data_IF_886510409120
#
_entry.id   IF_886510409120
#
_cell.length_a   1.000
_cell.length_b   1.000
_cell.length_c   1.000
_cell.angle_alpha   90.00
_cell.angle_beta   90.00
_cell.angle_gamma   90.00
#
_symmetry.space_group_name_H-M   'P 1'
#
loop_
_entity.id
_entity.type
_entity.pdbx_description
1 polymer ?
#
# COMPACT_ATOMS: atom_id res chain seq x y z
N UNK A 1 -5.83 -11.81 20.63
CA UNK A 1 -5.22 -10.33 20.49
C UNK A 1 -4.62 -10.18 18.72
N UNK A 2 -5.30 -8.38 19.01
CA UNK A 2 -5.17 -7.79 17.26
C UNK A 2 -3.93 -8.60 16.56
N UNK A 3 -3.77 -9.26 15.77
CA UNK A 3 -2.67 -9.05 14.84
C UNK A 3 -2.22 -7.87 14.06
N UNK A 4 -3.22 -7.27 13.88
CA UNK A 4 -3.18 -5.95 13.47
C UNK A 4 -2.80 -4.69 13.82
N UNK A 5 -2.75 -4.55 15.04
CA UNK A 5 -2.80 -3.28 16.61
C UNK A 5 -1.17 -3.39 16.45
N UNK A 6 -0.13 -4.76 16.46
CA UNK A 6 1.12 -4.94 16.99
C UNK A 6 1.90 -4.88 15.50
N UNK A 7 1.55 -5.25 14.28
CA UNK A 7 2.28 -5.21 13.28
C UNK A 7 1.92 -4.03 11.93
N UNK A 8 1.36 -2.87 12.43
CA UNK A 8 1.02 -1.63 11.83
C UNK A 8 3.02 -0.91 11.96
N UNK A 9 3.73 -1.62 11.97
CA UNK A 9 4.79 -1.08 11.82
C UNK A 9 5.52 -0.79 10.58
N UNK A 10 5.46 0.30 9.67
CA UNK A 10 6.37 0.89 9.21
C UNK A 10 6.40 2.58 9.01
N UNK A 11 5.06 2.94 8.82
CA UNK A 11 4.77 4.39 8.60
C UNK A 11 3.18 4.70 9.04
N UNK A 12 2.61 4.26 9.50
CA UNK A 12 0.96 4.17 9.78
C UNK A 12 0.57 5.06 10.86
N UNK A 13 0.56 6.39 10.20
CA UNK A 13 -0.55 7.48 11.37
C UNK A 13 -1.90 7.12 12.26
N UNK A 14 -1.95 7.68 13.03
CA UNK A 14 -3.11 7.28 13.91
C UNK A 14 -4.18 7.28 12.75
N UNK A 15 -4.74 7.79 12.08
CA UNK A 15 -5.85 8.09 11.21
C UNK A 15 -5.93 6.40 9.88
N UNK A 16 -4.77 5.79 10.12
CA UNK A 16 -4.99 4.23 9.48
C UNK A 16 -5.82 3.36 10.43
N UNK A 17 -6.47 3.57 11.71
CA UNK A 17 -7.12 3.06 12.21
C UNK A 17 -8.93 3.10 11.94
N UNK A 18 -9.29 4.04 11.05
CA UNK A 18 -9.78 4.13 10.61
C UNK A 18 -10.22 3.30 9.32
N UNK A 19 -9.66 2.67 8.57
CA UNK A 19 -9.15 2.10 7.97
C UNK A 19 -9.27 0.19 7.92
N UNK A 20 -9.11 0.27 9.24
CA UNK A 20 -8.85 -1.49 9.32
C UNK A 20 -9.98 -1.87 9.44
N UNK A 21 -11.68 -1.70 9.64
CA UNK A 21 -12.90 -2.51 8.70
C UNK A 21 -12.39 -3.08 7.94
N UNK A 22 -12.30 -2.51 6.74
CA UNK A 22 -12.21 -2.82 5.51
C UNK A 22 -10.59 -3.97 5.03
N UNK A 23 -9.67 -3.35 6.10
CA UNK A 23 -8.67 -4.15 5.78
C UNK A 23 -9.10 -5.57 6.47
N UNK A 24 -9.44 -5.96 7.52
CA UNK A 24 -9.92 -6.97 8.46
C UNK A 24 -10.35 -7.28 7.55
N UNK A 25 -11.25 -6.84 6.54
CA UNK A 25 -12.74 -7.46 5.84
C UNK A 25 -12.05 -8.45 4.41
N UNK A 26 -10.42 -7.52 4.25
CA UNK A 26 -9.83 -7.96 2.56
C UNK A 26 -8.98 -9.10 3.25
N UNK A 27 -8.20 -9.36 4.18
CA UNK A 27 -7.24 -10.01 4.41
C UNK A 27 -7.69 -11.29 5.38
N UNK A 28 -6.91 -12.45 5.14
CA UNK A 28 -7.20 -13.92 5.67
C UNK A 28 -6.53 -13.60 7.24
N UNK A 29 -7.35 -14.50 7.97
CA UNK A 29 -6.59 -14.28 9.70
C UNK A 29 -5.02 -15.35 9.85
N UNK A 30 -4.76 -15.88 8.76
CA UNK A 30 -3.40 -16.79 8.03
C UNK A 30 -2.61 -15.69 7.52
N UNK A 31 -2.77 -14.77 6.93
CA UNK A 31 -2.21 -13.80 5.68
C UNK A 31 -1.65 -12.61 6.92
N UNK A 32 -0.61 -13.02 6.89
CA UNK A 32 0.17 -11.59 7.98
C UNK A 32 0.59 -10.64 7.49
N UNK A 33 -0.01 -9.28 8.24
CA UNK A 33 0.00 -7.77 7.47
C UNK A 33 1.93 -7.41 7.19
N UNK A 34 2.35 -7.54 6.24
CA UNK A 34 3.83 -6.72 5.93
C UNK A 34 4.35 -5.39 6.03
N UNK A 35 3.32 -5.03 5.81
CA UNK A 35 3.50 -3.20 5.92
C UNK A 35 1.96 -2.49 5.44
N UNK A 36 1.72 -1.23 6.36
CA UNK A 36 0.50 -0.17 6.36
C UNK A 36 1.48 0.95 6.27
N UNK A 37 0.93 1.90 5.01
CA UNK A 37 1.71 2.96 4.81
C UNK A 37 0.61 4.14 4.38
N UNK A 38 0.63 5.50 4.68
CA UNK A 38 -0.18 6.47 4.05
C UNK A 38 0.47 6.35 2.32
N UNK A 39 -0.61 6.76 1.61
CA UNK A 39 -0.01 7.10 0.27
C UNK A 39 -0.62 8.11 -0.41
N UNK A 40 -0.25 8.29 -1.51
CA UNK A 40 -1.31 9.04 -2.27
C UNK A 40 -1.04 8.75 -4.05
N UNK A 41 -2.20 9.11 -4.72
CA UNK A 41 -2.03 8.49 -6.27
C UNK A 41 -1.65 9.85 -7.12
N UNK A 42 -0.85 10.14 -7.95
CA UNK A 42 -0.06 10.78 -8.84
C UNK A 42 -1.06 10.86 -9.58
N UNK A 43 -1.44 12.48 -9.69
CA UNK A 43 -2.09 12.87 -10.24
C UNK A 43 -3.60 13.13 -9.86
N UNK A 44 -4.31 12.51 -8.67
CA UNK A 44 -5.53 13.13 -7.94
C UNK A 44 -4.94 13.31 -6.42
N UNK A 45 -4.15 14.24 -5.92
CA UNK A 45 -3.79 14.96 -5.11
C UNK A 45 -4.70 15.45 -3.79
N UNK A 46 -5.87 15.90 -4.55
CA UNK A 46 -6.94 15.94 -3.67
C UNK A 46 -7.84 15.22 -3.42
N UNK A 47 -7.63 14.14 -3.80
CA UNK A 47 -8.97 13.53 -3.89
C UNK A 47 -9.32 12.56 -1.96
N UNK A 48 -8.90 12.67 -1.12
CA UNK A 48 -8.43 12.16 0.34
C UNK A 48 -7.13 12.02 0.70
N UNK A 49 -7.85 10.78 2.07
CA UNK A 49 -6.33 10.05 2.18
C UNK A 49 -6.25 8.74 1.99
N UNK A 50 -5.18 8.36 1.05
CA UNK A 50 -4.89 7.29 1.11
C UNK A 50 -4.21 6.02 2.13
N UNK A 51 -4.41 4.78 1.95
CA UNK A 51 -3.80 4.18 2.64
C UNK A 51 -4.06 2.86 1.89
N UNK A 52 -2.26 2.19 2.01
CA UNK A 52 -2.32 0.94 1.43
C UNK A 52 -1.26 -0.26 2.73
N UNK A 53 -2.13 -1.63 2.12
CA UNK A 53 -1.88 -2.57 3.24
C UNK A 53 -0.92 -3.40 2.17
N UNK A 54 -0.02 -3.93 2.41
CA UNK A 54 0.63 -5.12 1.74
C UNK A 54 0.73 -6.38 3.11
N UNK A 55 0.13 -7.42 2.65
CA UNK A 55 0.47 -8.89 2.94
C UNK A 55 1.42 -9.58 2.57
N UNK A 56 1.65 -11.13 2.78
CA UNK A 56 1.70 -12.11 1.86
C UNK A 56 1.08 -12.12 0.75
N UNK A 57 -0.19 -12.06 0.62
CA UNK A 57 -1.03 -12.38 -0.51
C UNK A 57 -1.18 -11.13 -0.93
N UNK A 58 -1.56 -10.29 -0.45
CA UNK A 58 -2.80 -9.36 -0.92
C UNK A 58 -1.96 -7.94 -0.95
N UNK A 59 -2.37 -7.13 -1.89
CA UNK A 59 -2.29 -5.95 -2.09
C UNK A 59 -3.71 -4.89 -1.40
N UNK A 60 -3.91 -4.10 -0.79
CA UNK A 60 -4.92 -3.35 -0.59
C UNK A 60 -5.08 -1.77 -0.28
N UNK A 61 -5.51 -0.96 -1.11
CA UNK A 61 -5.07 0.29 -1.55
C UNK A 61 -6.88 0.61 -0.69
N UNK A 62 -7.41 1.50 -0.11
CA UNK A 62 -8.41 2.13 0.45
C UNK A 62 -7.95 3.83 0.13
N UNK A 63 -9.70 4.56 0.28
CA UNK A 63 -9.67 5.97 0.48
C UNK A 63 -10.31 6.31 1.20
N UNK A 64 -10.08 7.34 2.21
CA UNK A 64 -11.07 8.37 2.82
C UNK A 64 -11.34 9.45 1.99
N UNK A 65 -12.28 9.42 1.43
CA UNK A 65 -13.07 10.33 0.03
C UNK A 65 -13.13 12.23 1.38
N UNK A 66 -12.82 13.10 0.93
CA UNK A 66 -13.51 13.66 1.30
C UNK A 66 -14.23 14.94 0.46
N UNK A 67 -15.47 15.55 1.09
CA UNK A 67 -15.80 16.43 2.60
C UNK A 67 -16.75 14.64 3.48
N UNK A 68 -16.64 14.43 2.83
CA UNK A 68 -17.84 13.24 3.29
C UNK A 68 -17.39 11.94 4.08
N UNK A 69 -15.82 11.96 4.26
CA UNK A 69 -15.15 11.57 4.74
C UNK A 69 -15.95 9.60 4.47
N UNK A 70 -15.80 9.31 3.44
CA UNK A 70 -15.99 8.09 3.09
C UNK A 70 -15.28 7.26 3.15
N UNK A 71 -15.30 6.05 3.75
CA UNK A 71 -13.80 5.07 3.62
C UNK A 71 -14.54 4.34 2.32
N UNK A 72 -13.66 3.91 1.37
CA UNK A 72 -13.68 3.35 -0.23
C UNK A 72 -12.60 2.54 -0.20
N UNK A 73 -12.95 0.75 -0.53
CA UNK A 73 -11.94 -0.37 -1.02
C UNK A 73 -11.62 0.19 -2.48
N UNK A 74 -10.56 0.85 -3.18
CA UNK A 74 -10.28 1.37 -3.70
C UNK A 74 -9.52 0.12 -5.06
N UNK A 75 -8.77 -1.24 -4.19
CA UNK A 75 -8.27 -1.97 -4.34
C UNK A 75 -8.19 -3.12 -3.57
N UNK A 76 -8.50 -4.13 -4.22
CA UNK A 76 -8.07 -5.22 -3.30
C UNK A 76 -7.32 -6.60 -4.23
N UNK A 77 -6.56 -6.87 -4.51
CA UNK A 77 -5.94 -7.79 -5.66
C UNK A 77 -5.00 -8.94 -4.35
N UNK A 78 -4.84 -10.12 -5.25
CA UNK A 78 -3.78 -10.83 -5.00
C UNK A 78 -2.02 -10.42 -5.55
N UNK A 79 -1.16 -10.17 -5.13
CA UNK A 79 0.07 -10.08 -5.28
C UNK A 79 0.40 -11.34 -6.59
N UNK A 80 0.27 -12.47 -6.73
CA UNK A 80 0.26 -13.15 -7.84
C UNK A 80 -0.18 -12.89 -9.58
N UNK A 81 -1.46 -11.66 -8.93
CA UNK A 81 -2.59 -11.43 -10.10
C UNK A 81 -1.59 -9.96 -10.65
N UNK A 82 -1.02 -9.48 -9.67
CA UNK A 82 -0.08 -8.02 -10.05
C UNK A 82 0.91 -8.23 -11.11
N UNK A 83 1.18 -7.17 -12.23
CA UNK A 83 2.50 -7.34 -13.10
C UNK A 83 2.50 -6.13 -13.26
N UNK A 84 3.70 -5.75 -14.22
CA UNK A 84 4.42 -4.60 -14.01
C UNK A 84 5.02 -3.92 -12.69
N UNK A 85 5.05 -4.87 -11.71
CA UNK A 85 5.47 -4.19 -10.41
C UNK A 85 6.91 -3.94 -10.63
N UNK A 86 7.07 -2.27 -9.97
CA UNK A 86 8.05 -1.60 -10.30
C UNK A 86 8.03 -0.38 -9.18
N UNK A 87 9.08 -0.37 -8.24
CA UNK A 87 9.23 0.83 -7.31
C UNK A 87 10.25 1.78 -7.50
N UNK A 88 10.14 3.50 -7.20
CA UNK A 88 11.20 3.49 -7.14
C UNK A 88 11.57 4.68 -5.55
N UNK A 89 12.45 4.92 -5.27
CA UNK A 89 13.01 5.44 -3.96
C UNK A 89 12.94 6.95 -3.98
N UNK A 90 12.49 7.84 -3.26
CA UNK A 90 12.77 9.61 -3.37
C UNK A 90 13.42 10.08 -1.81
N UNK A 91 14.94 9.71 -1.76
CA UNK A 91 15.36 10.17 -0.64
C UNK A 91 15.28 11.67 -0.17
N UNK A 92 15.24 12.36 -0.95
CA UNK A 92 14.81 14.19 -1.29
C UNK A 92 13.71 14.48 -0.22
N UNK A 93 12.64 13.71 -1.13
CA UNK A 93 11.27 13.68 -0.22
C UNK A 93 10.93 12.29 0.07
N UNK A 94 11.23 11.72 1.76
CA UNK A 94 11.25 10.45 1.86
C UNK A 94 10.04 9.59 1.80
N UNK A 95 10.08 9.06 0.84
CA UNK A 95 8.83 8.11 0.14
C UNK A 95 9.08 6.79 -0.99
N UNK A 96 8.11 6.37 -1.50
CA UNK A 96 8.42 5.23 -2.57
C UNK A 96 7.11 5.27 -3.05
N UNK A 97 7.72 4.89 -4.43
CA UNK A 97 6.88 5.16 -5.83
C UNK A 97 6.55 4.08 -6.10
N UNK A 98 5.30 3.07 -5.87
CA UNK A 98 4.86 1.73 -6.18
C UNK A 98 3.79 1.84 -7.49
N UNK A 99 4.34 1.20 -9.10
CA UNK A 99 3.43 1.34 -9.66
C UNK A 99 3.30 -0.18 -10.25
N UNK A 100 2.15 -0.50 -10.22
CA UNK A 100 1.83 -2.20 -10.66
C UNK A 100 0.74 -1.91 -11.87
N UNK A 101 0.37 -3.42 -12.41
CA UNK A 101 -0.89 -3.49 -13.27
C UNK A 101 -1.81 -4.50 -12.41
N UNK A 102 -2.64 -4.10 -12.53
CA UNK A 102 -3.79 -4.67 -12.02
C UNK A 102 -4.81 -5.72 -12.88
N UNK A 103 -5.66 -6.88 -12.46
CA UNK A 103 -6.15 -7.71 -13.21
C UNK A 103 -7.04 -7.54 -14.51
N UNK A 104 -7.55 -6.06 -14.04
CA UNK A 104 -8.43 -5.34 -15.46
C UNK A 104 -7.16 -4.66 -16.08
N UNK A 105 -6.06 -5.02 -16.21
CA UNK A 105 -5.24 -3.44 -17.03
C UNK A 105 -5.25 -2.69 -16.50
N UNK A 106 -5.71 -2.07 -15.82
CA UNK A 106 -5.15 -0.82 -15.34
C UNK A 106 -3.63 -0.46 -14.84
N UNK A 107 -3.16 0.18 -14.90
CA UNK A 107 -1.84 0.36 -14.70
C UNK A 107 -2.18 1.77 -12.97
N UNK A 108 -2.22 1.54 -11.93
CA UNK A 108 -1.79 1.39 -10.90
C UNK A 108 -0.48 2.46 -10.62
N UNK A 109 -0.56 3.52 -9.64
CA UNK A 109 0.47 4.46 -9.13
C UNK A 109 0.11 4.79 -7.50
N UNK A 110 1.19 4.34 -6.93
CA UNK A 110 1.05 5.25 -4.85
C UNK A 110 2.06 5.77 -4.77
N UNK A 111 2.30 6.89 -4.30
CA UNK A 111 3.67 7.41 -3.71
C UNK A 111 3.13 7.42 -1.98
N UNK A 112 4.19 5.95 -1.40
CA UNK A 112 3.93 6.30 0.04
C UNK A 112 4.67 7.69 0.40
N UNK A 113 4.44 7.81 1.65
CA UNK A 113 4.90 9.11 2.47
C UNK A 113 5.72 8.31 3.47
N UNK A 114 6.81 8.57 3.30
CA UNK A 114 7.60 8.06 4.79
C UNK A 114 8.22 9.17 5.72
N UNK A 115 8.46 8.91 6.63
CA UNK A 115 9.19 9.83 7.77
C UNK A 115 10.42 10.46 7.64
N UNK A 116 11.16 9.22 7.15
CA UNK A 116 12.70 9.35 7.06
C UNK A 116 13.75 8.40 6.05
N UNK A 117 14.63 8.42 5.56
CA UNK A 117 15.28 7.80 5.02
C UNK A 117 15.50 6.13 5.17
N UNK A 118 15.91 6.27 6.58
CA UNK A 118 15.95 4.60 7.30
C UNK A 118 14.71 3.56 6.92
N UNK A 119 13.37 4.36 7.06
CA UNK A 119 11.80 4.14 6.97
C UNK A 119 12.10 3.93 5.32
N UNK A 120 12.32 4.20 4.72
CA UNK A 120 12.73 4.51 3.26
C UNK A 120 12.80 2.50 2.73
N UNK A 121 14.70 2.67 3.69
CA UNK A 121 15.03 1.90 3.62
C UNK A 121 14.31 0.40 3.49
N UNK A 122 13.76 0.63 4.86
CA UNK A 122 13.32 -0.62 5.47
C UNK A 122 11.94 -1.28 5.00
N UNK A 123 10.81 -0.28 4.55
CA UNK A 123 10.08 -0.18 3.02
C UNK A 123 10.13 -1.25 2.23
N UNK A 124 11.49 -0.47 1.96
CA UNK A 124 11.97 -1.13 0.21
C UNK A 124 12.48 -2.63 0.26
N UNK A 125 13.48 -3.01 1.66
CA UNK A 125 13.09 -4.24 1.98
C UNK A 125 12.02 -5.24 1.91
N UNK A 126 11.12 -4.68 2.71
CA UNK A 126 9.68 -5.13 2.64
C UNK A 126 8.95 -5.36 1.29
N UNK A 127 9.49 -4.45 0.29
CA UNK A 127 8.46 -4.68 -1.04
C UNK A 127 9.38 -5.54 -1.49
N UNK A 128 10.91 -5.67 -1.92
CA UNK A 128 11.42 -6.72 -2.13
C UNK A 128 10.93 -7.88 -1.73
N UNK A 129 10.67 -8.20 -0.62
CA UNK A 129 10.75 -9.24 0.44
C UNK A 129 9.29 -10.12 -0.59
N UNK A 130 8.18 -9.14 -0.42
CA UNK A 130 6.52 -9.62 -1.02
C UNK A 130 6.26 -9.42 -2.50
N UNK A 131 6.96 -8.78 -3.14
CA UNK A 131 6.55 -8.36 -4.81
C UNK A 131 7.85 -9.18 -5.32
N UNK A 132 7.35 -10.02 -6.17
CA UNK A 132 8.59 -10.40 -7.31
C UNK A 132 8.07 -9.36 -8.39
N UNK A 133 9.05 -8.77 -8.85
CA UNK A 133 9.25 -8.42 -9.68
C UNK A 133 9.36 -8.66 -11.33
N UNK A 134 8.22 -8.94 -11.80
CA UNK A 134 7.99 -9.47 -13.19
C UNK A 134 8.40 -8.62 -14.16
N UNK A 135 10.22 -9.02 -14.40
CA UNK A 135 10.38 -8.23 -16.09
C UNK A 135 9.06 -8.26 -16.97
N UNK A 136 9.19 -7.25 -17.65
CA UNK A 136 8.23 -6.36 -18.66
C UNK A 136 8.73 -7.66 -19.71
N UNK A 137 7.91 -8.61 -20.71
CA UNK A 137 7.51 -9.01 -21.54
C UNK A 137 7.70 -8.37 -23.20
N UNK A 138 8.39 -7.92 -23.23
CA UNK A 138 8.27 -7.01 -24.23
C UNK A 138 7.80 -7.82 -25.73
#
# INVERSE_FOLDING_TARGET
>A
MDVFLSTFAAAAPPAANRHLPIFRSCVDSDDPVTLVARCVRPGAPLSGDWFLLLTRRRLVVTQDTRPLHRLRLHLNANLRHLSNVTWRLDLSKPGIELGFTAMDGVRERFRMRLGDSETVWRVEQLLRDNLIPKPVTV
#
